data_IF_803584386426
#
_entry.id   IF_803584386426
#
_cell.length_a   1.000
_cell.length_b   1.000
_cell.length_c   1.000
_cell.angle_alpha   90.00
_cell.angle_beta   90.00
_cell.angle_gamma   90.00
#
_symmetry.space_group_name_H-M   'P 1'
#
loop_
_entity.id
_entity.type
_entity.pdbx_description
1 polymer ?
#
# COMPACT_ATOMS: atom_id res chain seq x y z
N UNK A 1 26.67 -32.88 46.47
CA UNK A 1 26.11 -33.40 45.60
C UNK A 1 25.46 -32.75 44.77
N UNK A 2 26.26 -32.45 43.39
CA UNK A 2 26.24 -31.16 42.52
C UNK A 2 25.45 -31.98 41.16
N UNK A 3 23.69 -31.35 41.02
CA UNK A 3 23.01 -31.20 39.96
C UNK A 3 23.74 -31.04 38.86
N UNK A 4 24.20 -31.97 37.63
CA UNK A 4 24.39 -31.42 36.09
C UNK A 4 22.85 -30.78 35.43
N UNK A 5 23.30 -29.77 34.87
CA UNK A 5 21.80 -29.29 34.39
C UNK A 5 22.49 -29.97 32.73
N UNK A 6 21.39 -30.60 32.28
CA UNK A 6 21.68 -30.93 30.99
C UNK A 6 21.56 -29.91 29.52
N UNK A 7 22.64 -29.47 29.16
CA UNK A 7 22.29 -28.86 27.86
C UNK A 7 21.44 -29.32 26.81
N UNK A 8 20.31 -28.19 26.72
CA UNK A 8 19.19 -28.66 25.57
C UNK A 8 20.42 -28.72 24.41
N UNK A 9 20.20 -29.73 23.71
CA UNK A 9 20.97 -30.09 21.96
C UNK A 9 20.58 -28.47 21.48
N UNK A 10 21.52 -27.92 20.48
CA UNK A 10 21.25 -27.49 19.85
C UNK A 10 20.19 -28.08 18.20
N UNK A 11 19.21 -27.58 18.10
CA UNK A 11 18.93 -28.20 16.77
C UNK A 11 19.42 -27.24 15.24
N UNK A 12 20.38 -28.24 14.95
CA UNK A 12 21.44 -28.17 13.49
C UNK A 12 19.95 -27.41 12.71
N UNK A 13 20.16 -26.40 12.79
CA UNK A 13 19.36 -25.81 11.64
C UNK A 13 20.49 -25.69 10.66
N UNK A 14 20.22 -25.95 9.45
CA UNK A 14 20.67 -26.47 8.42
C UNK A 14 20.91 -24.80 7.67
N UNK A 15 21.46 -24.30 7.12
CA UNK A 15 22.01 -22.79 6.83
C UNK A 15 20.91 -23.22 5.36
N UNK A 16 20.12 -22.62 4.86
CA UNK A 16 19.13 -22.67 4.32
C UNK A 16 20.38 -21.66 2.58
N UNK A 17 20.37 -22.18 2.00
CA UNK A 17 21.52 -21.79 0.66
C UNK A 17 20.62 -21.29 -0.85
N UNK A 18 20.67 -19.98 -0.73
CA UNK A 18 19.79 -19.25 -1.72
C UNK A 18 20.19 -19.91 -3.02
N UNK A 19 21.53 -20.10 -3.62
CA UNK A 19 21.61 -20.33 -4.81
C UNK A 19 21.64 -21.92 -5.16
N UNK A 20 20.93 -22.43 -4.53
CA UNK A 20 20.64 -24.11 -4.82
C UNK A 20 19.03 -23.59 -5.94
N UNK A 21 18.12 -22.23 -5.53
CA UNK A 21 16.92 -21.93 -6.22
C UNK A 21 17.25 -21.15 -7.30
N UNK A 22 18.02 -20.64 -7.45
CA UNK A 22 18.36 -19.32 -8.52
C UNK A 22 18.15 -19.98 -9.78
N UNK A 23 18.20 -21.22 -10.05
CA UNK A 23 18.12 -21.85 -11.81
C UNK A 23 16.85 -22.12 -11.69
N UNK A 24 15.55 -22.76 -10.85
CA UNK A 24 14.45 -22.50 -10.87
C UNK A 24 13.59 -21.42 -9.83
N UNK A 25 14.12 -19.78 -9.84
CA UNK A 25 13.80 -18.58 -10.03
C UNK A 25 12.31 -18.37 -10.77
N UNK A 26 11.36 -18.19 -10.38
CA UNK A 26 10.28 -18.01 -11.15
C UNK A 26 9.35 -19.24 -12.04
N UNK A 27 10.12 -20.14 -12.22
CA UNK A 27 9.43 -21.90 -12.28
C UNK A 27 8.48 -22.03 -11.56
N UNK A 28 7.87 -22.08 -11.60
CA UNK A 28 6.66 -22.19 -10.84
C UNK A 28 4.68 -21.42 -10.40
N UNK A 29 5.43 -20.02 -11.31
CA UNK A 29 4.73 -19.11 -11.19
C UNK A 29 4.19 -18.60 -12.29
N UNK A 30 4.32 -19.48 -13.43
CA UNK A 30 4.25 -18.90 -14.92
C UNK A 30 2.66 -18.69 -15.22
N UNK A 31 2.32 -19.17 -14.49
CA UNK A 31 0.40 -19.27 -14.35
C UNK A 31 0.05 -18.17 -13.24
N UNK A 32 0.80 -17.64 -12.66
CA UNK A 32 -0.27 -16.35 -11.89
C UNK A 32 -0.10 -14.80 -12.78
N UNK A 33 -1.72 -14.88 -13.04
CA UNK A 33 -2.45 -13.60 -13.62
C UNK A 33 -2.19 -12.50 -12.31
N UNK A 34 -2.70 -11.32 -12.57
CA UNK A 34 -2.46 -10.38 -11.79
C UNK A 34 -3.54 -10.45 -10.77
N UNK A 35 -4.93 -10.95 -11.15
CA UNK A 35 -6.16 -11.24 -10.17
C UNK A 35 -5.93 -12.12 -9.57
N UNK A 36 -4.60 -13.08 -9.25
CA UNK A 36 -4.13 -13.91 -7.97
C UNK A 36 -3.27 -13.41 -7.13
N UNK A 37 -2.84 -11.97 -7.51
CA UNK A 37 -2.14 -11.35 -6.62
C UNK A 37 -2.91 -9.59 -5.73
N UNK A 38 -2.51 -10.16 -4.24
CA UNK A 38 -2.81 -9.58 -3.47
C UNK A 38 -2.39 -7.88 -3.62
N UNK A 39 -2.63 -6.68 -4.12
CA UNK A 39 -2.09 -5.32 -3.79
C UNK A 39 -1.99 -4.94 -2.78
N UNK A 40 -0.61 -5.34 -2.20
CA UNK A 40 0.06 -4.78 -1.17
C UNK A 40 -0.51 -3.02 -1.02
N UNK A 41 -1.28 -2.68 0.11
CA UNK A 41 -1.64 -1.05 0.01
C UNK A 41 -0.40 -0.58 0.99
N UNK A 42 0.16 0.79 1.12
CA UNK A 42 0.90 1.45 1.89
C UNK A 42 -0.38 1.93 2.74
N UNK A 43 -0.66 2.40 4.33
CA UNK A 43 -1.69 3.04 4.85
C UNK A 43 -1.31 3.24 6.18
N UNK A 44 -1.63 5.08 6.51
CA UNK A 44 -1.58 5.49 7.61
C UNK A 44 -2.71 4.78 8.49
N UNK A 45 -2.25 4.29 9.38
CA UNK A 45 -3.10 4.15 10.80
C UNK A 45 -3.84 5.06 11.65
N UNK A 46 -4.93 5.15 11.92
CA UNK A 46 -6.12 6.03 12.49
C UNK A 46 -6.21 5.39 14.15
N UNK A 47 -6.73 6.36 14.80
CA UNK A 47 -7.57 6.07 16.30
C UNK A 47 -8.68 4.85 15.92
N UNK A 48 -9.26 4.83 14.82
CA UNK A 48 -10.47 3.76 14.48
C UNK A 48 -9.79 2.36 13.70
N UNK A 49 -8.70 2.49 13.55
CA UNK A 49 -8.01 0.98 12.85
C UNK A 49 -7.96 -0.13 13.30
N UNK A 50 -7.75 -0.86 13.29
CA UNK A 50 -8.06 -2.04 13.95
C UNK A 50 -7.38 -2.83 14.45
N UNK A 51 -5.86 -2.51 13.45
CA UNK A 51 -4.67 -2.80 14.04
C UNK A 51 -3.83 -2.29 15.09
N UNK A 52 -4.63 -1.28 15.59
CA UNK A 52 -4.67 -0.80 16.94
C UNK A 52 -5.16 -0.92 18.39
N UNK A 53 -6.12 -1.70 18.04
CA UNK A 53 -6.91 -2.51 19.22
C UNK A 53 -6.72 -3.50 19.15
N UNK A 54 -6.57 -3.81 20.73
CA UNK A 54 -5.81 -4.81 20.97
C UNK A 54 -7.00 -6.08 21.68
N UNK A 55 -8.13 -5.37 21.34
CA UNK A 55 -9.29 -6.78 21.05
C UNK A 55 -9.78 -7.68 19.83
N UNK A 56 -8.76 -6.76 18.49
CA UNK A 56 -9.43 -6.66 17.21
C UNK A 56 -8.45 -8.14 16.53
N UNK A 57 -9.13 -9.08 16.05
CA UNK A 57 -8.66 -9.85 15.25
C UNK A 57 -7.36 -9.77 14.74
N UNK A 58 -6.84 -7.97 14.28
CA UNK A 58 -6.58 -7.38 13.24
C UNK A 58 -5.25 -6.92 14.09
N UNK A 59 -5.10 -6.82 15.47
CA UNK A 59 -4.29 -6.17 16.19
C UNK A 59 -3.17 -6.46 15.93
N UNK A 60 -2.69 -5.31 15.80
CA UNK A 60 -0.92 -5.63 15.75
C UNK A 60 0.06 -5.78 17.48
N UNK A 61 0.76 -5.93 18.01
CA UNK A 61 1.57 -5.33 18.91
C UNK A 61 2.54 -4.16 18.68
N UNK A 62 2.35 -3.52 19.14
CA UNK A 62 3.73 -2.06 18.46
C UNK A 62 2.79 -1.40 18.00
N UNK A 63 1.59 -1.56 17.18
CA UNK A 63 1.07 -0.44 16.25
C UNK A 63 0.19 0.77 17.25
N UNK A 64 0.36 1.62 16.57
CA UNK A 64 0.00 2.96 17.19
C UNK A 64 -0.38 3.95 15.90
N UNK A 65 -1.59 4.38 16.14
CA UNK A 65 -2.30 6.08 15.37
C UNK A 65 -0.84 6.55 14.84
N UNK A 66 -1.12 6.71 13.18
CA UNK A 66 0.01 7.68 12.97
C UNK A 66 1.02 6.95 12.58
N UNK A 67 0.97 5.53 12.81
CA UNK A 67 2.10 4.94 11.82
C UNK A 67 1.63 4.29 10.79
N UNK A 68 2.90 3.85 9.30
CA UNK A 68 2.65 3.77 8.55
C UNK A 68 2.56 2.16 8.38
N UNK A 69 1.79 1.56 7.18
CA UNK A 69 1.28 0.00 7.61
C UNK A 69 1.55 -0.21 6.35
N UNK A 70 2.04 -1.61 6.09
CA UNK A 70 1.74 -2.24 4.54
C UNK A 70 0.61 -3.49 4.92
N UNK A 71 -0.45 -3.53 3.92
CA UNK A 71 -1.58 -4.47 4.17
C UNK A 71 -1.36 -6.26 3.84
N UNK A 72 0.61 -5.92 2.94
CA UNK A 72 0.16 -7.56 2.76
C UNK A 72 1.44 -8.16 4.02
N UNK A 73 2.89 -7.39 4.04
CA UNK A 73 3.60 -7.97 5.17
C UNK A 73 3.19 -7.74 6.13
N UNK A 74 1.99 -7.03 6.53
CA UNK A 74 1.91 -6.42 7.62
C UNK A 74 2.82 -5.73 8.79
N UNK A 75 3.97 -5.40 7.65
CA UNK A 75 5.31 -3.93 8.45
C UNK A 75 4.29 -3.23 9.11
N UNK A 76 4.57 -2.38 10.27
CA UNK A 76 4.68 -0.93 10.27
C UNK A 76 6.00 -0.08 10.28
N UNK A 77 5.87 0.84 10.21
CA UNK A 77 7.09 2.37 10.53
C UNK A 77 6.78 2.65 10.89
N UNK A 78 7.43 3.84 11.67
CA UNK A 78 7.22 4.67 12.33
C UNK A 78 6.62 6.17 11.74
N UNK A 79 6.06 6.71 11.93
CA UNK A 79 5.08 7.72 11.14
C UNK A 79 6.10 9.03 11.40
N UNK A 80 6.95 8.94 12.64
CA UNK A 80 8.04 10.17 12.97
C UNK A 80 8.85 10.42 12.01
N UNK A 81 9.80 9.01 11.63
CA UNK A 81 10.58 8.20 10.92
C UNK A 81 10.64 8.61 9.31
N UNK A 82 9.07 8.19 9.00
CA UNK A 82 8.62 7.67 7.69
C UNK A 82 9.42 6.30 7.09
N UNK A 83 9.18 6.38 5.64
CA UNK A 83 9.67 5.53 4.96
C UNK A 83 9.87 5.75 3.78
N UNK A 84 11.11 5.12 3.15
CA UNK A 84 11.77 5.30 2.19
C UNK A 84 10.96 4.45 0.87
N UNK A 85 10.15 5.49 -0.10
CA UNK A 85 9.54 4.89 -1.53
C UNK A 85 10.64 5.20 -2.77
N UNK A 86 10.26 4.89 -3.53
CA UNK A 86 10.53 5.00 -5.23
C UNK A 86 8.89 5.01 -5.88
N UNK A 87 8.50 6.68 -6.29
CA UNK A 87 7.39 6.27 -7.26
C UNK A 87 7.96 5.81 -8.42
N UNK A 88 6.86 4.80 -9.09
CA UNK A 88 6.38 4.07 -10.10
C UNK A 88 5.74 4.73 -11.12
N UNK A 89 4.80 4.83 -10.81
CA UNK A 89 3.50 5.16 -11.24
C UNK A 89 2.56 5.95 -11.34
N UNK A 90 1.75 6.71 -11.34
CA UNK A 90 0.51 7.07 -11.32
C UNK A 90 -0.31 7.09 -12.04
N UNK A 91 -1.58 6.81 -11.08
CA UNK A 91 -3.46 6.87 -12.00
C UNK A 91 -4.08 7.59 -10.78
N UNK A 92 -4.70 8.49 -11.77
CA UNK A 92 -5.75 8.80 -11.04
C UNK A 92 -7.61 8.05 -11.69
N UNK A 93 -8.40 7.62 -10.45
CA UNK A 93 -9.68 7.04 -10.70
C UNK A 93 -10.55 7.58 -10.22
N UNK A 94 -12.02 7.62 -10.66
CA UNK A 94 -13.23 8.03 -9.50
C UNK A 94 -13.96 6.09 -9.51
N UNK A 95 -13.75 5.72 -8.41
CA UNK A 95 -14.09 4.60 -7.48
C UNK A 95 -15.47 4.70 -7.21
N UNK A 96 -16.49 3.92 -7.72
CA UNK A 96 -17.96 3.63 -7.20
C UNK A 96 -17.90 3.33 -6.15
N UNK A 97 -18.83 3.51 -5.12
CA UNK A 97 -18.78 2.48 -3.77
C UNK A 97 -20.54 2.72 -3.17
N UNK A 98 -20.97 1.43 -2.73
CA UNK A 98 -22.03 1.46 -1.66
C UNK A 98 -21.64 1.85 -0.27
N UNK A 99 -22.60 2.78 0.13
CA UNK A 99 -22.15 3.00 2.06
C UNK A 99 -21.55 2.01 2.23
N UNK A 100 -21.31 2.37 3.48
CA UNK A 100 -20.75 1.10 4.83
C UNK A 100 -21.37 0.45 5.21
N UNK A 101 -21.66 -1.10 4.93
CA UNK A 101 -22.14 -1.99 5.28
C UNK A 101 -23.34 -2.14 4.12
N UNK A 102 -23.68 -1.85 3.22
CA UNK A 102 -24.66 -1.94 2.30
C UNK A 102 -24.17 -3.30 1.21
N UNK A 103 -22.87 -3.24 1.15
CA UNK A 103 -21.93 -3.96 0.08
C UNK A 103 -20.99 -5.41 0.42
N UNK A 104 -20.39 -5.26 -0.23
CA UNK A 104 -19.39 -6.28 -0.30
C UNK A 104 -17.59 -5.89 -0.14
N UNK A 105 -17.79 -4.56 0.44
CA UNK A 105 -16.50 -3.66 0.50
C UNK A 105 -15.63 -3.48 -0.32
N UNK A 106 -16.22 -3.87 -1.93
CA UNK A 106 -15.58 -3.93 -3.11
C UNK A 106 -15.76 -3.04 -4.10
N UNK A 107 -14.99 -2.44 -4.92
CA UNK A 107 -15.49 -0.99 -5.65
C UNK A 107 -16.83 -1.70 -6.51
N UNK A 108 -17.31 -1.01 -6.79
CA UNK A 108 -18.85 -1.50 -7.74
C UNK A 108 -18.67 -0.80 -9.08
N UNK A 109 -17.41 -0.07 -9.62
CA UNK A 109 -16.99 0.46 -10.44
C UNK A 109 -16.09 1.11 -10.28
N UNK A 110 -15.23 0.90 -10.93
CA UNK A 110 -13.94 2.49 -11.25
C UNK A 110 -13.98 3.12 -13.21
N UNK A 111 -13.86 3.77 -12.80
CA UNK A 111 -13.52 5.00 -14.04
C UNK A 111 -12.61 5.54 -13.92
N UNK A 112 -11.82 5.98 -15.68
CA UNK A 112 -10.66 6.26 -15.67
C UNK A 112 -11.15 8.04 -15.15
N UNK A 113 -9.74 8.41 -15.38
CA UNK A 113 -9.85 10.19 -14.70
C UNK A 113 -10.63 11.08 -15.91
N UNK A 114 -10.40 10.60 -17.23
CA UNK A 114 -11.13 11.31 -17.94
C UNK A 114 -12.82 11.44 -18.32
N UNK A 115 -13.45 10.60 -17.51
CA UNK A 115 -14.73 9.67 -17.15
C UNK A 115 -15.40 11.44 -16.73
N UNK A 116 -16.63 11.84 -17.44
CA UNK A 116 -17.65 12.65 -16.53
C UNK A 116 -18.57 12.20 -15.84
N UNK A 117 -18.73 11.08 -15.34
CA UNK A 117 -19.08 10.46 -13.85
C UNK A 117 -19.83 11.49 -13.20
N UNK A 118 -18.45 12.40 -12.83
CA UNK A 118 -18.77 13.34 -11.71
C UNK A 118 -20.09 14.50 -12.23
N UNK A 119 -20.53 14.32 -13.15
CA UNK A 119 -21.51 15.47 -14.06
C UNK A 119 -22.87 14.45 -13.67
N UNK A 120 -22.66 13.47 -13.60
CA UNK A 120 -24.14 12.72 -12.77
C UNK A 120 -23.87 12.78 -11.49
N UNK A 121 -23.65 13.13 -10.97
CA UNK A 121 -23.34 13.26 -9.15
C UNK A 121 -24.03 14.69 -8.96
N UNK A 122 -24.83 14.53 -7.28
CA UNK A 122 -25.22 15.59 -6.57
C UNK A 122 -24.30 15.39 -5.04
N UNK A 123 -23.52 16.55 -4.83
CA UNK A 123 -23.38 16.64 -3.56
C UNK A 123 -23.95 16.64 -2.61
N UNK A 124 -24.00 15.58 -1.21
CA UNK A 124 -24.67 15.17 -0.17
C UNK A 124 -24.07 16.18 0.92
N UNK A 125 -25.39 15.64 2.09
CA UNK A 125 -24.49 16.25 3.46
C UNK A 125 -23.35 16.40 4.05
N UNK A 126 -22.73 15.59 3.37
CA UNK A 126 -21.58 14.64 4.22
C UNK A 126 -20.51 14.44 3.07
N UNK A 127 -20.76 15.72 2.02
CA UNK A 127 -19.71 15.97 0.85
C UNK A 127 -19.75 14.83 0.43
N UNK A 128 -19.97 13.56 0.37
CA UNK A 128 -20.07 12.99 -0.99
C UNK A 128 -20.79 13.21 -2.52
N UNK A 129 -20.23 12.53 -3.29
CA UNK A 129 -20.61 12.84 -4.82
C UNK A 129 -21.38 11.88 -5.30
N UNK A 130 -22.75 11.57 -4.52
CA UNK A 130 -23.64 10.31 -5.09
C UNK A 130 -24.27 10.41 -6.23
N UNK A 131 -24.64 9.32 -6.89
CA UNK A 131 -25.24 9.41 -7.94
C UNK A 131 -26.36 8.63 -7.43
N UNK A 132 -27.65 8.82 -8.49
CA UNK A 132 -28.78 8.24 -8.75
C UNK A 132 -29.10 6.94 -8.06
N UNK A 133 -28.30 5.85 -7.97
CA UNK A 133 -28.46 4.79 -7.28
C UNK A 133 -28.10 4.54 -6.03
N UNK A 134 -28.24 6.28 -5.42
CA UNK A 134 -27.35 6.12 -3.67
C UNK A 134 -26.36 5.82 -3.70
N UNK A 135 -25.12 5.34 -4.77
CA UNK A 135 -23.73 4.81 -4.55
C UNK A 135 -23.15 6.24 -4.44
N UNK A 136 -21.81 6.59 -3.99
CA UNK A 136 -20.52 7.69 -4.55
C UNK A 136 -19.79 7.27 -4.76
N UNK A 137 -19.33 8.59 -5.78
CA UNK A 137 -18.00 8.26 -6.05
C UNK A 137 -17.00 9.29 -5.48
N UNK A 138 -15.55 8.32 -5.35
CA UNK A 138 -14.48 8.68 -4.81
C UNK A 138 -13.63 9.25 -5.53
N UNK A 139 -12.68 10.44 -5.31
CA UNK A 139 -11.86 10.39 -6.48
C UNK A 139 -10.56 10.30 -5.71
N UNK A 140 -9.83 9.29 -6.54
CA UNK A 140 -9.13 8.40 -6.01
C UNK A 140 -7.66 8.77 -6.49
N UNK A 141 -6.06 8.96 -6.22
CA UNK A 141 -5.36 9.09 -6.67
C UNK A 141 -4.32 7.62 -6.43
N UNK A 142 -3.93 7.06 -7.68
CA UNK A 142 -3.19 6.00 -6.80
C UNK A 142 -1.98 6.10 -7.22
N UNK A 143 -0.84 5.79 -6.45
CA UNK A 143 0.67 6.50 -6.76
C UNK A 143 0.97 4.58 -6.07
N UNK A 144 1.82 3.96 -7.12
CA UNK A 144 2.29 2.68 -7.15
C UNK A 144 4.07 3.24 -7.01
N UNK A 145 4.25 2.58 -5.76
CA UNK A 145 5.65 3.17 -5.42
C UNK A 145 6.35 1.39 -5.47
N UNK A 146 7.78 1.41 -4.65
CA UNK A 146 8.54 0.39 -4.00
C UNK A 146 8.69 1.22 -2.60
N UNK A 147 8.95 0.40 -1.43
CA UNK A 147 9.36 0.53 -0.55
C UNK A 147 10.67 0.00 -0.43
N UNK A 148 11.46 0.34 0.22
CA UNK A 148 12.89 0.29 -0.13
C UNK A 148 13.11 -0.06 1.77
N UNK A 149 13.30 -1.50 1.77
CA UNK A 149 13.63 -2.05 3.11
C UNK A 149 14.68 -1.52 3.69
N UNK A 150 15.20 -2.09 5.25
CA UNK A 150 16.31 -1.43 5.98
C UNK A 150 17.63 -2.58 5.18
N UNK A 151 17.37 -3.47 5.09
CA UNK A 151 18.38 -4.46 4.22
C UNK A 151 18.12 -4.33 2.82
N UNK A 152 17.81 -3.32 2.35
CA UNK A 152 17.84 -2.99 0.75
C UNK A 152 17.02 -3.67 -0.16
N UNK A 153 15.97 -4.46 0.61
CA UNK A 153 15.22 -4.87 -0.51
C UNK A 153 13.99 -4.25 -0.63
N UNK A 154 13.28 -4.09 -1.76
CA UNK A 154 12.44 -3.59 -2.15
C UNK A 154 10.84 -4.59 -2.44
N UNK A 155 9.94 -4.06 -2.12
CA UNK A 155 8.15 -4.58 -2.18
C UNK A 155 7.49 -3.07 -3.27
N UNK A 156 6.79 -4.06 -3.91
CA UNK A 156 5.92 -2.79 -4.89
C UNK A 156 4.47 -2.94 -3.50
N UNK A 157 4.39 -1.74 -3.50
CA UNK A 157 3.18 -1.20 -2.55
C UNK A 157 2.23 -0.11 -3.74
N UNK A 158 0.53 0.33 -3.08
CA UNK A 158 -0.05 1.13 -3.65
C UNK A 158 -0.51 2.04 -2.70
N UNK A 159 -0.53 3.39 -2.47
CA UNK A 159 -0.44 4.48 -1.89
C UNK A 159 -2.01 5.01 -2.69
N UNK A 160 -2.81 4.55 -1.96
CA UNK A 160 -4.14 5.11 -2.73
C UNK A 160 -4.53 6.44 -1.80
N UNK A 161 -4.29 7.52 -2.29
CA UNK A 161 -4.78 8.93 -1.71
C UNK A 161 -6.12 9.73 -2.55
N UNK A 162 -6.91 9.78 -1.36
CA UNK A 162 -8.47 10.41 -1.82
C UNK A 162 -9.06 11.32 -0.93
N UNK A 163 -9.81 11.98 -0.63
CA UNK A 163 -10.56 13.34 -0.35
C UNK A 163 -9.58 13.68 -0.04
N UNK A 164 -9.30 14.51 1.44
CA UNK A 164 -8.12 15.13 1.76
C UNK A 164 -6.96 15.02 1.67
N UNK A 165 -6.63 13.91 1.39
CA UNK A 165 -5.05 13.81 0.82
C UNK A 165 -4.90 14.20 -0.81
N UNK A 166 -5.56 14.26 -1.60
CA UNK A 166 -5.99 14.37 -2.88
C UNK A 166 -4.75 15.64 -2.95
N UNK A 167 -5.04 16.83 -1.96
CA UNK A 167 -4.20 17.48 -2.11
C UNK A 167 -2.92 17.78 -1.87
N UNK A 168 -2.75 16.60 -1.13
CA UNK A 168 -1.29 15.97 -0.94
C UNK A 168 -0.52 15.09 -1.69
N UNK A 169 -1.48 14.61 -2.45
CA UNK A 169 -0.75 14.12 -3.89
C UNK A 169 -0.79 14.45 -4.90
N UNK A 170 -1.26 15.68 -4.86
CA UNK A 170 -1.33 16.79 -6.23
C UNK A 170 0.10 17.73 -5.49
N UNK A 171 0.19 17.66 -5.05
CA UNK A 171 1.76 18.77 -4.63
C UNK A 171 2.74 17.41 -4.51
N UNK A 172 2.95 16.20 -4.03
CA UNK A 172 4.04 14.99 -4.36
C UNK A 172 3.98 14.82 -5.93
N UNK A 173 2.95 15.15 -6.72
CA UNK A 173 3.18 14.53 -8.46
C UNK A 173 3.99 16.16 -8.83
N UNK A 174 3.74 17.69 -8.53
CA UNK A 174 4.34 18.46 -8.59
C UNK A 174 5.93 18.51 -7.94
N UNK A 175 6.09 17.98 -7.02
CA UNK A 175 7.53 17.93 -6.73
C UNK A 175 8.48 16.64 -7.35
N UNK A 176 7.69 15.66 -7.77
CA UNK A 176 8.21 14.86 -8.58
C UNK A 176 8.46 15.22 -10.03
N UNK A 177 7.53 16.05 -10.47
CA UNK A 177 7.64 16.45 -11.88
C UNK A 177 8.72 17.98 -12.01
N UNK A 178 8.92 18.09 -10.59
CA UNK A 178 10.41 19.35 -10.79
C UNK A 178 11.20 18.68 -10.36
N UNK A 179 11.58 17.40 -9.87
CA UNK A 179 13.12 17.06 -9.69
C UNK A 179 13.82 16.80 -10.98
N UNK A 180 14.93 17.20 -10.64
CA UNK A 180 16.17 16.68 -11.90
C UNK A 180 17.04 16.44 -11.09
N UNK A 181 17.36 15.03 -11.76
CA UNK A 181 18.23 14.21 -11.38
C UNK A 181 19.82 14.15 -12.28
N UNK A 182 21.03 14.31 -11.83
CA UNK A 182 22.20 14.01 -12.39
C UNK A 182 22.34 12.92 -12.74
N UNK A 183 22.19 12.15 -14.15
CA UNK A 183 22.62 10.44 -14.60
C UNK A 183 23.91 11.24 -15.59
N UNK A 184 24.42 10.10 -16.43
CA UNK A 184 25.75 9.71 -16.53
C UNK A 184 25.59 11.04 -17.77
N UNK A 185 24.37 10.88 -18.70
CA UNK A 185 24.03 11.97 -20.12
C UNK A 185 23.27 12.95 -19.65
N UNK A 186 23.50 13.61 -18.23
CA UNK A 186 22.95 15.00 -18.10
C UNK A 186 21.91 14.64 -17.13
N UNK A 187 21.01 16.29 -17.18
CA UNK A 187 20.04 15.76 -16.35
C UNK A 187 18.47 15.36 -16.80
N UNK A 188 18.06 14.61 -15.69
CA UNK A 188 16.85 13.86 -16.22
C UNK A 188 15.85 14.02 -15.00
N UNK A 189 14.01 14.16 -15.52
CA UNK A 189 13.36 13.58 -14.99
C UNK A 189 13.16 12.47 -14.41
N UNK A 190 12.95 11.87 -13.18
CA UNK A 190 12.93 10.21 -13.13
C UNK A 190 11.61 10.10 -13.37
N UNK A 191 11.19 8.66 -13.20
CA UNK A 191 9.45 8.50 -14.08
C UNK A 191 8.97 8.82 -12.69
N UNK A 192 7.72 9.04 -13.18
CA UNK A 192 6.70 9.36 -12.49
C UNK A 192 5.34 8.41 -12.55
#
# INVERSE_FOLDING_TARGET
MANAVKKKDETNVVAFDPSMFEQDANKGLGNLGMDDLAIPFLRILSDTSPQIKKRDPLYIEGAESGMIYNTLTKDIFDGEVGVKVIPCAYQRQYIEWTDRGEGSGAPVNIYPAESDILSQTTRDEQRKDRLANGNYIEDTANHYCLVIGKDGTSSQVLIAMKSTQRKKSKRWNSLMLGLKLKGANGLFTPPS
#
